data_IF_928694919214
#
_entry.id   IF_928694919214
#
_cell.length_a   1.000
_cell.length_b   1.000
_cell.length_c   1.000
_cell.angle_alpha   90.00
_cell.angle_beta   90.00
_cell.angle_gamma   90.00
#
_symmetry.space_group_name_H-M   'P 1'
#
loop_
_entity.id
_entity.type
_entity.pdbx_description
1 polymer ?
#
# COMPACT_ATOMS: atom_id res chain seq x y z
N UNK A 1 6.36 -2.88 15.11
CA UNK A 1 6.87 -2.07 13.79
C UNK A 1 5.06 -1.52 13.83
N UNK A 2 4.84 -0.46 13.53
CA UNK A 2 3.27 -0.39 13.33
C UNK A 2 3.62 -0.40 11.60
N UNK A 3 1.93 -0.41 11.40
CA UNK A 3 1.34 -0.52 9.62
C UNK A 3 2.18 -0.10 8.78
N UNK A 4 2.54 1.59 9.08
CA UNK A 4 2.94 2.65 7.96
C UNK A 4 4.50 1.66 7.98
N UNK A 5 5.54 1.66 9.15
CA UNK A 5 6.69 0.98 9.09
C UNK A 5 7.01 -0.04 8.47
N UNK A 6 5.87 -0.92 8.30
CA UNK A 6 5.70 -2.22 7.64
C UNK A 6 5.92 -2.15 5.91
N UNK A 7 4.44 -0.78 5.42
CA UNK A 7 4.36 -0.29 4.34
C UNK A 7 5.92 0.53 3.79
N UNK A 8 6.47 1.43 4.94
CA UNK A 8 7.28 1.67 4.03
C UNK A 8 8.71 0.07 3.85
N UNK A 9 8.73 -0.53 4.36
CA UNK A 9 9.85 -1.32 4.50
C UNK A 9 9.18 -2.37 2.84
N UNK A 10 8.28 -2.55 2.67
CA UNK A 10 7.29 -3.34 1.99
C UNK A 10 7.71 -2.33 0.20
N UNK A 11 7.72 -0.93 0.76
CA UNK A 11 8.01 -0.13 -0.10
C UNK A 11 9.55 -0.12 -0.73
N UNK A 12 10.44 -0.26 -0.26
CA UNK A 12 11.70 -0.29 -0.06
C UNK A 12 12.82 -1.67 -0.66
N UNK A 13 11.59 -2.62 -0.22
CA UNK A 13 11.67 -3.84 -1.41
C UNK A 13 11.31 -4.04 -2.70
N UNK A 14 10.29 -3.65 -2.98
CA UNK A 14 9.93 -3.57 -3.99
C UNK A 14 10.55 -2.93 -5.11
N UNK A 15 10.76 -1.33 -4.77
CA UNK A 15 11.42 -0.72 -5.20
C UNK A 15 13.41 -1.45 -5.71
N UNK A 16 13.63 -2.03 -4.66
CA UNK A 16 14.87 -2.67 -5.34
C UNK A 16 14.40 -4.20 -6.12
N UNK A 17 13.74 -4.27 -6.09
CA UNK A 17 13.12 -5.51 -7.49
C UNK A 17 12.25 -4.81 -8.77
N UNK A 18 12.47 -3.30 -8.69
CA UNK A 18 11.94 -2.69 -10.00
C UNK A 18 10.64 -2.36 -9.89
N UNK A 19 9.71 -2.58 -9.30
CA UNK A 19 8.41 -2.51 -8.66
C UNK A 19 7.95 -1.48 -8.24
N UNK A 20 6.75 -0.60 -8.36
CA UNK A 20 6.46 0.29 -7.15
C UNK A 20 5.30 -0.18 -6.36
N UNK A 21 5.32 0.48 -4.92
CA UNK A 21 4.24 -0.16 -3.85
C UNK A 21 2.97 0.46 -4.34
N UNK A 22 2.62 1.24 -5.50
CA UNK A 22 1.47 1.64 -5.73
C UNK A 22 1.00 0.54 -7.12
N UNK A 23 1.39 -0.40 -7.30
CA UNK A 23 1.33 -1.37 -8.28
C UNK A 23 0.75 -2.56 -7.56
N UNK A 24 1.21 -2.65 -6.24
CA UNK A 24 1.32 -4.19 -5.39
C UNK A 24 -0.13 -3.24 -4.86
N UNK A 25 -0.89 -2.08 -4.43
CA UNK A 25 -2.10 -1.82 -4.00
C UNK A 25 -2.68 -1.52 -4.99
N UNK A 26 -2.60 -0.91 -6.08
CA UNK A 26 -3.64 -1.59 -7.05
C UNK A 26 -3.95 -2.46 -7.32
N UNK A 27 -2.93 -3.91 -7.21
CA UNK A 27 -3.59 -5.25 -7.54
C UNK A 27 -4.81 -5.49 -6.25
N UNK A 28 -3.80 -5.30 -4.80
CA UNK A 28 -4.59 -5.74 -3.92
C UNK A 28 -6.29 -5.10 -3.34
N UNK A 29 -6.20 -3.92 -4.41
CA UNK A 29 -7.84 -2.91 -4.19
C UNK A 29 -8.15 -3.11 -5.67
N UNK A 30 -8.21 -3.88 -6.27
CA UNK A 30 -8.70 -3.14 -7.70
C UNK A 30 -8.89 -1.95 -8.19
N UNK A 31 -7.65 -0.83 -7.51
CA UNK A 31 -7.85 0.59 -7.92
C UNK A 31 -6.77 1.01 -9.25
N UNK A 32 -7.07 2.26 -9.75
CA UNK A 32 -6.64 2.49 -10.52
C UNK A 32 -5.63 3.88 -10.15
N UNK A 33 -5.80 4.47 -9.00
CA UNK A 33 -5.35 6.03 -9.23
C UNK A 33 -5.20 4.99 -7.31
N UNK A 34 -3.18 5.12 -7.46
CA UNK A 34 -3.52 5.00 -5.40
C UNK A 34 -1.95 5.85 -5.28
N UNK A 35 -1.92 6.28 -3.93
CA UNK A 35 -0.67 7.17 -3.44
C UNK A 35 -0.08 7.20 -2.42
N UNK A 36 0.84 6.72 -2.03
CA UNK A 36 1.74 6.13 -1.03
C UNK A 36 2.77 7.67 -0.19
N UNK A 37 2.18 7.90 0.84
CA UNK A 37 2.82 9.06 1.69
C UNK A 37 4.58 8.48 2.13
N UNK A 38 4.88 9.78 2.43
CA UNK A 38 6.30 9.51 2.73
C UNK A 38 6.29 9.06 4.35
N UNK A 39 5.02 9.16 5.03
CA UNK A 39 5.01 8.27 6.53
C UNK A 39 4.00 6.89 6.14
N UNK A 40 3.82 6.30 5.05
CA UNK A 40 3.50 4.77 5.14
C UNK A 40 1.87 5.16 4.58
N UNK A 41 0.99 6.18 4.48
CA UNK A 41 -0.06 6.09 4.54
C UNK A 41 -0.60 5.86 3.07
N UNK A 42 -1.83 4.92 2.53
CA UNK A 42 -2.10 4.84 1.47
C UNK A 42 -3.70 5.17 1.14
N UNK A 43 -3.56 6.48 -0.06
CA UNK A 43 -4.94 6.86 -0.38
C UNK A 43 -5.34 6.62 -1.83
N UNK A 44 -6.66 5.78 -1.79
CA UNK A 44 -7.06 5.68 -3.03
C UNK A 44 -7.75 6.19 -4.03
N UNK A 45 -7.52 6.88 -4.86
CA UNK A 45 -8.90 7.83 -5.61
C UNK A 45 -9.52 7.13 -6.66
N UNK A 46 -9.84 5.71 -6.61
CA UNK A 46 -10.20 5.46 -7.97
C UNK A 46 -10.46 3.42 -7.89
N UNK A 47 -11.55 3.28 -7.46
CA UNK A 47 -12.94 3.84 -7.48
C UNK A 47 -13.88 4.18 -6.73
N UNK A 48 -13.14 4.99 -5.21
CA UNK A 48 -13.74 5.81 -4.49
C UNK A 48 -13.56 6.81 -5.09
N UNK A 49 -14.07 7.96 -3.75
CA UNK A 49 -14.09 9.35 -4.60
C UNK A 49 -12.61 10.61 -3.78
N UNK A 50 -11.68 9.04 -3.63
CA UNK A 50 -10.48 9.38 -2.55
C UNK A 50 -10.43 9.29 -1.23
N UNK A 51 -9.80 8.17 -0.48
CA UNK A 51 -9.71 8.03 0.48
C UNK A 51 -8.60 6.94 1.24
N UNK A 52 -8.12 8.00 2.65
CA UNK A 52 -7.06 7.19 3.21
C UNK A 52 -7.33 5.92 4.08
N UNK A 53 -6.74 5.10 3.40
CA UNK A 53 -6.74 3.67 4.53
C UNK A 53 -6.80 3.63 6.03
N UNK A 54 -7.81 2.44 6.67
CA UNK A 54 -7.51 2.85 8.06
C UNK A 54 -6.75 1.77 8.56
N UNK A 55 -6.34 1.98 9.77
CA UNK A 55 -5.22 1.22 10.56
C UNK A 55 -5.50 -0.15 9.82
N UNK A 56 -6.64 -0.47 10.23
CA UNK A 56 -7.17 -1.88 9.92
C UNK A 56 -6.73 -2.79 8.19
N UNK A 57 -7.29 -1.99 7.35
CA UNK A 57 -7.15 -2.04 6.22
C UNK A 57 -5.61 -1.96 5.86
N UNK A 58 -4.92 -0.97 5.92
CA UNK A 58 -3.28 -1.12 5.71
C UNK A 58 -2.39 -2.16 6.44
N UNK A 59 -3.31 -2.60 8.15
CA UNK A 59 -2.93 -4.14 8.25
C UNK A 59 -3.26 -5.56 7.45
N UNK A 60 -4.11 -5.49 6.62
CA UNK A 60 -4.54 -6.85 6.05
C UNK A 60 -4.11 -7.04 4.72
N UNK A 61 -3.52 -5.10 4.15
CA UNK A 61 -2.39 -5.08 3.10
C UNK A 61 -0.96 -5.88 3.10
N UNK A 62 -0.37 -5.49 4.70
CA UNK A 62 1.13 -6.03 4.76
C UNK A 62 0.20 -7.70 4.86
N UNK A 63 -0.62 -8.07 5.53
CA UNK A 63 -0.63 -9.65 5.36
C UNK A 63 -0.29 -10.09 4.11
N UNK A 64 -1.22 -9.84 3.55
CA UNK A 64 -1.39 -9.97 1.99
C UNK A 64 0.09 -10.09 1.31
N UNK A 65 0.65 -8.65 1.51
CA UNK A 65 2.02 -8.96 0.82
C UNK A 65 3.32 -9.73 1.28
N UNK A 66 2.91 -10.36 2.80
CA UNK A 66 3.86 -10.97 3.53
C UNK A 66 3.54 -12.60 2.85
N UNK A 67 2.52 -13.00 2.27
CA UNK A 67 2.06 -14.20 2.14
C UNK A 67 2.04 -14.35 0.46
N UNK A 68 2.75 -13.51 -0.24
CA UNK A 68 3.24 -13.65 -1.67
C UNK A 68 4.39 -14.41 -1.77
#
# INVERSE_FOLDING_TARGET
MNTNQAILTIKANVEADGLTIEEFVTEWCNASEVEVSEEGNIWIANPQRGHWLSEELKAEFVAWCEAL
#
